data_IF_799791024453
#
_entry.id   IF_799791024453
#
_cell.length_a   1.000
_cell.length_b   1.000
_cell.length_c   1.000
_cell.angle_alpha   90.00
_cell.angle_beta   90.00
_cell.angle_gamma   90.00
#
_symmetry.space_group_name_H-M   'P 1'
#
loop_
_entity.id
_entity.type
_entity.pdbx_description
1 polymer ?
#
# COMPACT_ATOMS: atom_id res chain seq x y z
N UNK A 1 19.17 18.78 0.12
CA UNK A 1 18.78 20.09 -0.16
C UNK A 1 17.43 20.36 -1.53
N UNK A 2 16.52 21.06 -1.49
CA UNK A 2 15.52 20.65 -2.48
C UNK A 2 16.24 21.17 -4.22
N UNK A 3 16.25 20.51 -4.79
CA UNK A 3 16.44 21.31 -6.27
C UNK A 3 15.04 21.02 -7.21
N UNK A 4 14.30 22.20 -7.60
CA UNK A 4 13.14 22.82 -8.16
C UNK A 4 13.38 22.19 -9.58
N UNK A 5 12.69 21.37 -10.65
CA UNK A 5 12.91 21.43 -11.77
C UNK A 5 11.88 22.06 -12.43
N UNK A 6 11.66 22.12 -13.87
CA UNK A 6 10.34 22.53 -14.90
C UNK A 6 9.75 21.68 -14.76
N UNK A 7 9.96 20.32 -14.45
CA UNK A 7 9.21 19.13 -14.71
C UNK A 7 8.03 19.05 -13.85
N UNK A 8 6.84 19.34 -14.09
CA UNK A 8 6.01 19.06 -12.72
C UNK A 8 5.81 17.78 -12.39
N UNK A 9 4.94 17.70 -10.59
CA UNK A 9 5.46 15.85 -10.20
C UNK A 9 4.64 14.88 -11.02
N UNK A 10 3.68 14.99 -11.87
CA UNK A 10 2.70 14.55 -12.56
C UNK A 10 3.29 13.53 -13.72
N UNK A 11 4.00 14.45 -14.20
CA UNK A 11 4.98 13.82 -15.45
C UNK A 11 6.43 13.31 -15.08
N UNK A 12 7.06 13.36 -14.16
CA UNK A 12 8.09 13.02 -13.42
C UNK A 12 7.19 11.69 -12.12
N UNK A 13 6.24 11.25 -12.38
CA UNK A 13 5.78 10.53 -11.90
C UNK A 13 5.58 9.32 -12.66
N UNK A 14 4.72 9.71 -13.99
CA UNK A 14 4.74 8.62 -15.28
C UNK A 14 5.93 8.37 -15.53
N UNK A 15 7.15 8.76 -15.63
CA UNK A 15 8.46 8.54 -15.99
C UNK A 15 8.78 7.51 -15.56
N UNK A 16 8.90 7.26 -13.69
CA UNK A 16 9.28 6.60 -12.68
C UNK A 16 8.24 5.47 -12.79
N UNK A 17 7.25 5.66 -13.16
CA UNK A 17 6.38 4.24 -13.31
C UNK A 17 6.85 3.40 -14.80
N UNK A 18 6.87 4.39 -15.91
CA UNK A 18 7.45 3.66 -16.98
C UNK A 18 8.83 2.90 -16.72
N UNK A 19 9.90 3.46 -15.79
CA UNK A 19 10.78 2.65 -16.14
C UNK A 19 10.50 1.67 -14.91
N UNK A 20 9.63 1.52 -13.76
CA UNK A 20 9.12 0.36 -12.66
C UNK A 20 8.42 -0.79 -13.80
N UNK A 21 7.58 -0.52 -14.29
CA UNK A 21 6.51 -1.32 -15.13
C UNK A 21 7.76 -2.00 -16.01
N UNK A 22 8.64 -1.33 -16.95
CA UNK A 22 9.43 -1.71 -18.02
C UNK A 22 10.72 -2.77 -17.13
N UNK A 23 11.24 -2.26 -15.94
CA UNK A 23 12.37 -3.20 -14.82
C UNK A 23 11.74 -4.18 -14.34
N UNK A 24 10.25 -4.31 -13.90
CA UNK A 24 9.63 -5.34 -12.82
C UNK A 24 8.66 -6.01 -13.75
N UNK A 25 8.77 -7.46 -13.23
CA UNK A 25 7.45 -8.41 -14.06
C UNK A 25 6.35 -8.40 -13.41
N UNK A 26 6.47 -7.71 -12.00
CA UNK A 26 5.36 -7.23 -11.06
C UNK A 26 5.20 -6.01 -10.36
N UNK A 27 4.11 -5.13 -10.41
CA UNK A 27 4.43 -4.02 -9.53
C UNK A 27 3.12 -4.18 -8.47
N UNK A 28 3.49 -3.89 -7.27
CA UNK A 28 2.69 -4.37 -6.27
C UNK A 28 2.22 -3.31 -5.36
N UNK A 29 1.30 -2.66 -5.23
CA UNK A 29 1.37 -1.05 -4.87
C UNK A 29 0.59 -1.72 -2.67
N UNK A 30 1.26 -1.04 -1.77
CA UNK A 30 1.15 -0.77 -0.87
C UNK A 30 -0.37 -0.12 -0.50
N UNK A 31 -1.70 -0.34 -0.35
CA UNK A 31 -2.92 0.41 -0.72
C UNK A 31 -3.28 0.09 0.97
N UNK A 32 -3.21 1.58 1.73
CA UNK A 32 -3.49 2.13 3.23
C UNK A 32 -4.71 2.03 3.25
N UNK A 33 -5.73 2.63 2.09
CA UNK A 33 -7.09 3.07 2.35
C UNK A 33 -7.19 5.08 2.98
N UNK A 34 -5.69 5.38 2.75
CA UNK A 34 -5.44 6.63 2.59
C UNK A 34 -5.37 7.34 1.13
N UNK A 35 -5.79 8.39 1.11
CA UNK A 35 -5.29 10.01 0.62
C UNK A 35 -4.39 9.61 -1.18
N UNK A 36 -3.19 9.35 -0.25
CA UNK A 36 -1.80 9.39 -0.86
C UNK A 36 -2.09 7.69 -1.57
N UNK A 37 -1.87 6.75 -0.65
CA UNK A 37 -2.03 5.37 -1.74
C UNK A 37 -3.25 5.11 -2.51
N UNK A 38 -4.18 6.08 -2.36
CA UNK A 38 -5.19 5.99 -3.52
C UNK A 38 -4.83 7.05 -4.59
N UNK A 39 -4.25 7.97 -4.65
CA UNK A 39 -3.83 8.13 -5.76
C UNK A 39 -2.50 7.70 -6.31
N UNK A 40 -1.45 6.74 -5.72
CA UNK A 40 -0.77 6.08 -6.17
C UNK A 40 -1.21 5.13 -6.99
N UNK A 41 -2.15 4.18 -6.15
CA UNK A 41 -3.16 3.07 -6.88
C UNK A 41 -3.64 3.56 -8.35
N UNK A 42 -4.36 4.50 -8.33
CA UNK A 42 -5.19 5.23 -9.52
C UNK A 42 -3.99 5.45 -10.62
N UNK A 43 -3.32 6.14 -10.03
CA UNK A 43 -2.01 6.52 -11.54
C UNK A 43 -1.24 5.28 -11.45
N UNK A 44 -1.04 4.22 -10.92
CA UNK A 44 -0.41 2.84 -11.82
C UNK A 44 -1.58 2.22 -12.66
N UNK A 45 -2.56 2.33 -12.02
CA UNK A 45 -4.05 1.71 -12.96
C UNK A 45 -3.72 2.43 -14.63
N UNK A 46 -4.15 3.15 -14.50
CA UNK A 46 -4.07 4.05 -15.05
C UNK A 46 -2.81 4.11 -16.71
N UNK A 47 -1.47 4.45 -15.87
CA UNK A 47 -0.68 3.67 -16.62
C UNK A 47 -0.56 2.25 -17.05
N UNK A 48 -0.44 1.51 -15.91
CA UNK A 48 -0.82 0.07 -16.82
C UNK A 48 -1.87 -0.32 -17.46
N UNK A 49 -3.12 0.37 -17.67
CA UNK A 49 -3.89 -0.21 -18.76
C UNK A 49 -3.84 1.15 -19.89
N UNK A 50 -3.05 2.15 -19.55
CA UNK A 50 -3.07 2.80 -21.35
C UNK A 50 -1.68 1.90 -22.07
N UNK A 51 -1.26 1.49 -21.14
CA UNK A 51 0.28 0.76 -21.75
C UNK A 51 -0.28 -0.55 -21.82
N UNK A 52 -1.38 -1.22 -21.58
CA UNK A 52 -1.66 -2.45 -21.79
C UNK A 52 -0.65 -3.63 -20.73
N UNK A 53 -0.74 -2.94 -19.83
CA UNK A 53 -0.09 -3.68 -18.61
C UNK A 53 -0.41 -4.23 -17.43
N UNK A 54 -1.71 -4.78 -17.20
CA UNK A 54 -2.75 -4.47 -15.94
C UNK A 54 -2.31 -5.88 -15.28
N UNK A 55 -1.81 -6.91 -16.33
CA UNK A 55 -1.41 -8.65 -15.29
C UNK A 55 -0.43 -7.74 -14.90
N UNK A 56 0.99 -6.86 -14.71
CA UNK A 56 1.91 -6.63 -14.14
C UNK A 56 1.43 -6.40 -12.99
N UNK A 57 0.23 -4.99 -12.78
CA UNK A 57 -0.03 -4.53 -11.83
C UNK A 57 -1.01 -5.66 -10.56
N UNK A 58 -0.49 -5.28 -9.54
CA UNK A 58 -1.43 -5.86 -7.90
C UNK A 58 -1.61 -4.60 -6.46
N UNK A 59 -2.61 -4.90 -5.77
CA UNK A 59 -2.37 -4.22 -4.79
C UNK A 59 -2.70 -5.18 -3.93
N UNK A 60 -2.17 -4.32 -2.25
CA UNK A 60 -2.82 -5.51 -1.12
C UNK A 60 -3.21 -4.53 -0.19
N UNK A 61 -4.16 -4.60 0.84
CA UNK A 61 -4.51 -3.89 1.69
C UNK A 61 -4.55 -4.68 3.34
N UNK A 62 -3.37 -4.28 4.43
CA UNK A 62 -3.37 -4.46 5.82
C UNK A 62 -4.49 -4.03 6.66
N UNK A 63 -5.29 -5.03 6.81
CA UNK A 63 -6.77 -4.44 7.65
C UNK A 63 -6.75 -4.59 8.89
N UNK A 64 -6.65 -3.50 9.71
CA UNK A 64 -6.43 -3.28 11.04
C UNK A 64 -7.86 -3.71 12.14
N UNK A 65 -8.65 -4.44 11.08
CA UNK A 65 -10.12 -4.53 12.05
C UNK A 65 -10.95 -3.51 12.04
N UNK A 66 -10.24 -2.45 13.98
CA UNK A 66 -10.90 -1.25 14.22
C UNK A 66 -10.57 -0.11 13.44
N UNK A 67 -10.88 -0.04 11.87
CA UNK A 67 -10.13 1.15 11.07
C UNK A 67 -11.88 2.15 11.17
N UNK A 68 -11.07 3.43 10.77
CA UNK A 68 -12.93 4.36 10.89
C UNK A 68 -13.92 3.59 9.35
N UNK A 69 -14.52 3.90 9.90
CA UNK A 69 -16.27 3.11 8.55
C UNK A 69 -15.51 3.92 7.40
N UNK A 70 -15.16 4.99 6.97
CA UNK A 70 -15.59 5.80 5.75
C UNK A 70 -13.75 5.68 5.42
N UNK A 71 -12.83 4.96 5.85
CA UNK A 71 -11.32 4.00 5.05
C UNK A 71 -12.15 2.24 5.05
N UNK A 72 -12.45 2.41 5.68
CA UNK A 72 -13.23 0.66 5.15
C UNK A 72 -14.56 0.29 3.84
N UNK A 73 -14.92 1.24 4.09
CA UNK A 73 -16.10 1.78 2.84
C UNK A 73 -15.16 1.96 1.66
N UNK A 74 -14.21 3.13 1.62
CA UNK A 74 -13.13 3.19 0.45
C UNK A 74 -12.49 2.25 0.46
N UNK A 75 -11.61 1.28 1.32
CA UNK A 75 -11.31 0.39 0.42
C UNK A 75 -11.67 -0.52 -0.12
N UNK A 76 -13.39 -1.25 0.61
CA UNK A 76 -14.10 -1.83 -0.51
C UNK A 76 -14.85 -1.50 -1.53
N UNK A 77 -15.17 -0.23 -2.26
CA UNK A 77 -15.31 0.17 -3.17
C UNK A 77 -14.00 0.21 -3.90
N UNK A 78 -12.58 0.00 -3.41
CA UNK A 78 -11.26 0.27 -4.24
C UNK A 78 -11.07 -1.05 -5.09
N UNK A 79 -11.73 -1.91 -3.82
CA UNK A 79 -11.38 -3.53 -4.18
C UNK A 79 -12.55 -3.75 -5.53
N UNK A 80 -13.68 -3.31 -5.33
CA UNK A 80 -14.67 -3.61 -6.32
C UNK A 80 -14.32 -2.82 -7.74
N UNK A 81 -13.88 -1.67 -7.56
CA UNK A 81 -13.49 -1.06 -9.06
C UNK A 81 -12.27 -1.37 -9.88
N UNK A 82 -11.15 -2.06 -9.10
CA UNK A 82 -9.88 -2.52 -9.84
C UNK A 82 -9.87 -4.16 -9.63
N UNK A 83 -10.81 -5.04 -10.05
CA UNK A 83 -11.69 -6.21 -9.69
C UNK A 83 -10.43 -6.80 -10.73
N UNK A 84 -10.16 -6.24 -11.78
CA UNK A 84 -9.60 -6.81 -13.41
C UNK A 84 -8.09 -6.82 -13.25
N UNK A 85 -7.78 -6.60 -11.50
CA UNK A 85 -6.43 -6.12 -11.25
C UNK A 85 -6.01 -7.65 -10.20
N UNK A 86 -4.82 -8.29 -10.01
CA UNK A 86 -4.65 -8.90 -8.51
C UNK A 86 -4.59 -8.18 -7.66
N UNK A 87 -5.29 -8.44 -6.44
CA UNK A 87 -6.20 -8.30 -5.06
C UNK A 87 -5.49 -8.62 -4.10
N UNK A 88 -4.95 -8.84 -2.85
CA UNK A 88 -4.94 -8.64 -1.69
C UNK A 88 -5.98 -8.23 -0.32
N UNK A 89 -6.74 -8.94 0.21
CA UNK A 89 -6.98 -8.14 1.76
C UNK A 89 -6.34 -9.28 2.43
N UNK A 90 -5.75 -8.57 3.96
CA UNK A 90 -4.96 -9.01 4.46
C UNK A 90 -5.83 -9.29 5.89
N UNK A 91 -6.47 -9.55 6.69
CA UNK A 91 -6.73 -9.53 7.83
C UNK A 91 -5.87 -10.62 8.80
N UNK A 92 -4.76 -10.31 9.18
CA UNK A 92 -4.24 -10.74 9.71
C UNK A 92 -3.77 -10.46 11.55
N UNK A 93 -3.26 -11.41 12.33
CA UNK A 93 -3.47 -11.01 13.95
C UNK A 93 -2.07 -10.41 13.74
N UNK A 94 -1.53 -9.50 13.67
CA UNK A 94 -0.56 -8.10 13.54
C UNK A 94 -0.38 -7.88 14.72
N UNK A 95 0.72 -7.51 15.54
CA UNK A 95 1.43 -6.56 16.33
C UNK A 95 0.93 -4.86 15.80
N UNK A 96 0.07 -4.10 16.18
CA UNK A 96 -0.11 -2.91 15.76
C UNK A 96 -0.01 -2.12 16.73
N UNK A 97 0.64 -0.90 16.50
CA UNK A 97 0.72 0.43 17.33
C UNK A 97 -0.59 1.17 17.76
N UNK A 98 -0.51 0.93 19.12
CA UNK A 98 -1.78 0.98 20.14
C UNK A 98 -1.43 3.31 20.40
N UNK A 99 -1.91 4.13 19.61
CA UNK A 99 -2.08 5.34 20.07
C UNK A 99 -3.33 5.67 21.05
N UNK A 100 -3.69 5.04 21.43
CA UNK A 100 -5.65 5.15 22.02
C UNK A 100 -5.47 5.09 23.44
N UNK A 101 -4.37 3.95 23.98
CA UNK A 101 -3.85 3.44 25.32
C UNK A 101 -2.94 4.31 26.07
N UNK A 102 -3.18 4.45 27.44
CA UNK A 102 -2.32 4.83 28.16
C UNK A 102 -1.54 3.47 28.53
N UNK A 103 -2.24 1.88 28.70
CA UNK A 103 -1.60 1.30 29.86
C UNK A 103 -0.43 -0.12 28.46
N UNK A 104 -1.43 -0.14 27.46
CA UNK A 104 -0.49 -0.66 26.12
C UNK A 104 -0.55 0.05 24.84
N UNK A 105 0.94 0.25 24.46
CA UNK A 105 1.37 0.58 23.12
C UNK A 105 1.45 -0.53 21.81
N UNK A 106 0.56 -1.36 21.85
CA UNK A 106 0.10 -2.32 21.14
C UNK A 106 -1.12 -2.77 21.66
N UNK A 107 -2.03 -3.30 20.26
CA UNK A 107 -3.06 -4.79 20.22
C UNK A 107 -3.04 -5.62 19.14
N UNK A 108 -3.73 -6.17 18.77
CA UNK A 108 -3.67 -7.39 17.97
C UNK A 108 -5.34 -7.48 17.25
N UNK A 109 -5.24 -6.64 15.67
CA UNK A 109 -6.19 -6.81 15.25
C UNK A 109 -6.61 -8.21 15.04
N UNK A 110 -7.76 -8.45 14.59
CA UNK A 110 -8.28 -10.33 13.98
C UNK A 110 -7.64 -10.96 14.73
N UNK A 111 -7.45 -11.02 16.56
CA UNK A 111 -7.33 -11.31 17.06
C UNK A 111 -7.71 -13.21 17.25
N UNK A 112 -7.80 -14.49 16.51
CA UNK A 112 -8.88 -15.61 17.08
C UNK A 112 -9.20 -15.64 18.03
N UNK A 113 -8.45 -15.56 19.33
CA UNK A 113 -8.72 -15.40 20.72
C UNK A 113 -9.79 -14.35 21.17
N UNK A 114 -9.88 -13.76 20.87
CA UNK A 114 -10.89 -12.53 21.09
C UNK A 114 -12.04 -12.31 20.32
N UNK A 115 -12.44 -13.25 19.35
CA UNK A 115 -12.68 -12.47 17.86
C UNK A 115 -14.57 -12.03 18.52
N UNK A 116 -14.93 -12.48 19.43
CA UNK A 116 -16.46 -11.57 20.07
C UNK A 116 -16.02 -10.85 20.01
N UNK A 117 -14.92 -10.20 20.77
CA UNK A 117 -14.60 -8.79 20.73
C UNK A 117 -13.94 -8.11 19.29
N UNK A 118 -14.12 -8.24 18.24
CA UNK A 118 -13.93 -8.11 16.67
C UNK A 118 -15.18 -7.29 16.68
N UNK A 119 -14.84 -5.81 15.99
CA UNK A 119 -15.57 -4.67 15.92
C UNK A 119 -16.61 -4.90 14.53
N UNK A 120 -16.14 -5.66 13.47
CA UNK A 120 -16.96 -6.02 12.57
C UNK A 120 -16.23 -7.13 12.05
N UNK A 121 -16.98 -8.33 11.37
CA UNK A 121 -17.07 -9.81 10.88
C UNK A 121 -15.33 -8.96 9.56
N UNK A 122 -14.63 -10.39 8.99
CA UNK A 122 -13.72 -10.17 7.75
C UNK A 122 -14.86 -10.09 6.84
N UNK A 123 -14.01 -8.99 5.74
CA UNK A 123 -15.02 -8.87 4.49
C UNK A 123 -15.29 -9.95 3.31
N UNK A 124 -16.03 -10.06 2.82
CA UNK A 124 -16.50 -10.86 1.58
C UNK A 124 -16.07 -10.85 0.55
N UNK A 125 -14.68 -11.42 0.23
CA UNK A 125 -13.81 -11.05 -0.51
C UNK A 125 -13.04 -12.03 -1.28
N UNK A 126 -12.75 -12.38 -2.32
CA UNK A 126 -12.43 -13.76 -3.00
C UNK A 126 -11.22 -13.96 -2.35
N UNK A 127 -10.08 -12.74 -2.62
CA UNK A 127 -8.39 -12.79 -2.26
C UNK A 127 -8.31 -12.52 -0.90
N UNK A 128 -9.02 -12.76 0.17
CA UNK A 128 -8.89 -12.80 1.36
C UNK A 128 -8.22 -13.58 2.00
N UNK A 129 -6.62 -12.86 2.91
CA UNK A 129 -5.92 -13.41 3.22
C UNK A 129 -5.93 -13.55 5.28
N UNK A 130 -6.33 -14.68 5.85
CA UNK A 130 -6.40 -14.52 6.97
C UNK A 130 -5.14 -16.08 7.89
N UNK A 131 -5.64 -16.02 8.91
CA UNK A 131 -4.83 -16.76 9.85
C UNK A 131 -5.06 -18.29 9.22
N UNK A 132 -5.59 -18.50 9.00
CA UNK A 132 -5.97 -20.04 8.48
C UNK A 132 -5.80 -20.42 6.64
N UNK A 133 -5.76 -19.50 6.23
CA UNK A 133 -5.12 -19.96 5.23
C UNK A 133 -3.96 -19.01 4.56
N UNK A 134 -3.27 -18.52 5.17
CA UNK A 134 -2.04 -17.45 5.04
C UNK A 134 -1.12 -18.60 4.63
N UNK A 135 -0.28 -17.41 2.99
CA UNK A 135 0.45 -18.31 2.24
C UNK A 135 2.16 -18.39 3.05
N UNK A 136 2.51 -17.85 4.14
CA UNK A 136 3.39 -17.41 4.86
C UNK A 136 3.46 -17.56 5.95
N UNK A 137 4.55 -17.88 6.78
CA UNK A 137 5.13 -18.02 8.40
C UNK A 137 5.15 -16.80 8.74
N UNK A 138 3.91 -16.96 10.21
CA UNK A 138 4.42 -15.52 10.93
C UNK A 138 4.04 -15.84 12.17
N UNK A 139 4.36 -14.81 13.01
CA UNK A 139 3.66 -15.19 14.77
C UNK A 139 2.70 -14.44 14.88
N UNK A 140 1.46 -14.61 15.80
CA UNK A 140 0.37 -13.63 16.28
C UNK A 140 0.84 -12.63 17.02
N UNK A 141 0.76 -11.15 16.88
CA UNK A 141 1.46 -10.31 17.07
C UNK A 141 2.83 -9.85 17.10
N UNK A 142 3.14 -10.58 15.51
CA UNK A 142 4.37 -10.54 15.20
C UNK A 142 4.04 -8.69 14.60
N UNK A 143 5.11 -8.06 14.80
CA UNK A 143 5.03 -6.28 14.28
C UNK A 143 4.49 -6.25 12.41
N UNK A 144 3.53 -5.84 12.70
CA UNK A 144 2.95 -5.44 11.07
C UNK A 144 3.78 -5.37 9.76
N UNK A 145 5.40 -4.32 9.93
CA UNK A 145 5.82 -4.09 9.07
C UNK A 145 6.43 -5.12 8.85
N UNK A 146 7.05 -6.45 9.55
CA UNK A 146 7.28 -7.53 9.54
C UNK A 146 6.61 -8.41 8.45
N UNK A 147 5.42 -8.84 9.18
CA UNK A 147 4.14 -9.58 8.19
C UNK A 147 4.21 -8.89 6.66
N UNK A 148 4.13 -7.64 6.73
CA UNK A 148 3.89 -6.95 5.57
C UNK A 148 5.21 -7.43 4.66
N UNK A 149 6.75 -7.79 4.93
CA UNK A 149 7.84 -8.02 4.21
C UNK A 149 7.29 -9.02 3.78
N UNK A 150 7.04 -9.77 4.52
CA UNK A 150 6.92 -11.53 4.50
C UNK A 150 5.81 -11.97 3.77
N UNK A 151 5.22 -10.77 3.54
CA UNK A 151 3.71 -10.92 2.02
C UNK A 151 4.63 -10.61 1.05
N UNK A 152 5.18 -9.00 1.13
CA UNK A 152 6.22 -9.02 -0.38
C UNK A 152 6.98 -9.73 -0.73
N UNK A 153 8.00 -10.82 0.23
CA UNK A 153 8.58 -11.68 -0.33
C UNK A 153 8.07 -13.12 -1.02
N UNK A 154 6.61 -13.45 -0.11
CA UNK A 154 6.05 -14.46 -0.64
C UNK A 154 5.53 -14.08 -2.09
N UNK A 155 4.57 -12.99 -2.27
CA UNK A 155 4.30 -12.80 -3.53
C UNK A 155 5.64 -12.75 -4.42
N UNK A 156 6.56 -12.28 -4.29
CA UNK A 156 7.44 -12.16 -5.18
C UNK A 156 8.32 -13.59 -5.38
N UNK A 157 7.99 -14.17 -4.55
CA UNK A 157 8.46 -15.60 -4.37
C UNK A 157 7.34 -16.31 -5.78
N UNK A 158 6.21 -16.06 -5.76
CA UNK A 158 5.02 -16.58 -6.08
C UNK A 158 4.93 -16.36 -7.37
N UNK A 159 5.04 -15.11 -7.74
CA UNK A 159 4.40 -14.36 -8.97
C UNK A 159 6.10 -13.74 -9.77
N UNK A 160 7.65 -13.73 -9.25
CA UNK A 160 8.31 -13.57 -9.64
C UNK A 160 9.11 -11.94 -9.29
N UNK A 161 9.75 -11.42 -9.85
CA UNK A 161 10.70 -9.66 -9.66
C UNK A 161 9.58 -8.89 -9.61
N UNK A 162 9.42 -8.36 -8.64
CA UNK A 162 8.88 -7.53 -8.22
C UNK A 162 8.75 -5.70 -7.30
N UNK A 163 8.18 -4.92 -8.04
CA UNK A 163 8.73 -3.87 -7.64
C UNK A 163 7.37 -3.07 -6.32
N UNK A 164 7.45 -2.78 -4.96
CA UNK A 164 6.73 -2.49 -3.90
C UNK A 164 6.67 -0.96 -4.18
N UNK A 165 5.28 -0.65 -4.65
CA UNK A 165 5.41 0.72 -4.52
C UNK A 165 4.74 1.28 -3.11
N UNK A 166 4.94 2.34 -2.19
CA UNK A 166 4.22 3.23 -1.47
C UNK A 166 4.33 4.28 -1.22
N UNK A 167 3.11 5.03 -0.72
CA UNK A 167 2.33 6.16 -1.44
C UNK A 167 2.96 7.16 -0.07
N UNK A 168 4.52 7.26 -0.32
CA UNK A 168 5.42 7.91 0.94
C UNK A 168 5.49 9.36 0.14
N UNK A 169 5.16 10.33 0.67
CA UNK A 169 6.02 11.51 0.57
C UNK A 169 7.03 12.21 1.37
N UNK A 170 7.78 13.04 0.59
CA UNK A 170 9.06 13.97 1.42
C UNK A 170 8.28 14.88 2.50
N UNK A 171 7.06 15.85 2.68
CA UNK A 171 6.52 16.67 2.56
C UNK A 171 5.48 16.35 4.12
N UNK A 172 5.24 15.08 3.97
CA UNK A 172 4.37 14.70 5.08
C UNK A 172 5.52 14.43 6.50
N UNK A 173 6.91 13.88 6.69
CA UNK A 173 7.66 14.18 8.03
C UNK A 173 8.90 14.11 7.48
N UNK A 174 9.63 14.89 8.73
CA UNK A 174 11.40 15.08 7.92
C UNK A 174 11.85 13.97 8.63
N UNK A 175 11.64 12.41 9.04
CA UNK A 175 11.57 11.03 8.56
C UNK A 175 11.94 10.66 7.51
N UNK A 176 10.93 10.98 7.09
CA UNK A 176 10.01 10.40 5.36
C UNK A 176 11.22 11.46 4.04
N UNK A 177 11.51 12.33 4.55
CA UNK A 177 12.22 13.19 3.50
C UNK A 177 13.81 12.25 3.81
N UNK A 178 14.38 12.26 5.12
CA UNK A 178 15.53 11.68 5.34
C UNK A 178 15.78 10.76 4.99
N UNK A 179 14.68 9.82 4.91
CA UNK A 179 15.26 8.22 4.49
C UNK A 179 14.82 8.08 3.32
N UNK A 180 14.12 9.01 2.00
CA UNK A 180 14.10 9.36 0.43
C UNK A 180 15.57 9.93 0.80
N UNK A 181 15.66 10.51 1.18
CA UNK A 181 17.32 11.73 0.44
C UNK A 181 18.48 11.01 0.45
N UNK A 182 18.50 9.52 1.64
CA UNK A 182 19.68 8.89 1.86
C UNK A 182 19.86 7.63 1.14
N UNK A 183 17.97 7.28 0.91
CA UNK A 183 17.76 5.71 -0.25
C UNK A 183 17.60 6.10 -1.26
N UNK A 184 17.32 7.17 -1.94
CA UNK A 184 16.34 7.43 -2.98
C UNK A 184 15.00 6.74 -3.39
N UNK A 185 15.21 7.37 -4.17
CA UNK A 185 13.00 6.99 -4.45
C UNK A 185 12.62 5.31 -4.79
N UNK A 186 14.19 4.60 -5.13
CA UNK A 186 14.18 3.21 -4.98
C UNK A 186 15.34 2.58 -4.02
N UNK A 187 14.54 1.86 -3.42
CA UNK A 187 15.52 0.88 -2.15
C UNK A 187 16.10 -0.16 -2.56
N UNK A 188 17.46 -1.04 -2.39
CA UNK A 188 18.00 -2.16 -2.04
C UNK A 188 16.69 -2.96 -2.01
N UNK A 189 16.05 -2.75 -1.73
CA UNK A 189 14.63 -3.56 -1.47
C UNK A 189 13.43 -3.81 -1.94
N UNK A 190 13.50 -3.09 -3.55
CA UNK A 190 12.63 -2.93 -4.36
C UNK A 190 11.42 -1.86 -4.09
N UNK A 191 11.29 -1.24 -2.86
CA UNK A 191 10.77 -0.75 -2.48
C UNK A 191 10.67 0.76 -2.83
N UNK A 192 9.43 1.36 -4.24
CA UNK A 192 9.68 2.51 -4.62
C UNK A 192 8.52 3.59 -4.34
N UNK A 193 9.19 4.48 -3.98
CA UNK A 193 8.37 5.96 -3.37
C UNK A 193 8.17 6.77 -5.31
N UNK A 194 7.18 6.65 -6.04
CA UNK A 194 6.94 7.08 -7.05
C UNK A 194 6.69 8.88 -6.98
N UNK A 195 5.30 9.16 -5.80
CA UNK A 195 5.18 10.42 -5.24
C UNK A 195 5.99 11.15 -4.25
N UNK A 196 6.91 10.44 -4.10
CA UNK A 196 7.80 11.27 -2.97
C UNK A 196 7.96 12.96 -2.89
N UNK A 197 7.87 13.74 -4.45
CA UNK A 197 8.13 14.75 -4.70
C UNK A 197 6.99 15.32 -4.24
N UNK A 198 5.41 14.58 -4.24
CA UNK A 198 4.37 15.16 -4.38
C UNK A 198 4.27 15.95 -3.16
N UNK A 199 3.25 16.96 -3.25
CA UNK A 199 2.73 18.08 -1.74
C UNK A 199 1.22 17.33 -1.72
N UNK A 200 0.93 17.98 -0.60
CA UNK A 200 -0.61 17.76 0.09
C UNK A 200 -1.92 18.37 -1.26
N UNK A 201 -0.98 19.04 -1.99
CA UNK A 201 -2.12 20.33 -2.99
C UNK A 201 -1.96 19.44 -4.48
N UNK A 202 -0.89 18.53 -4.52
CA UNK A 202 -0.84 17.74 -5.45
C UNK A 202 -1.82 16.55 -5.69
N UNK A 203 -1.68 16.13 -4.45
CA UNK A 203 -2.71 14.82 -4.22
C UNK A 203 -4.41 15.28 -4.21
N UNK A 204 -4.70 16.40 -3.52
CA UNK A 204 -5.56 16.98 -3.91
C UNK A 204 -6.32 17.28 -5.03
N UNK A 205 -5.37 17.76 -6.14
CA UNK A 205 -5.85 18.49 -7.38
C UNK A 205 -5.67 17.30 -8.18
N UNK A 206 -5.09 16.17 -7.74
CA UNK A 206 -5.19 14.91 -8.57
C UNK A 206 -6.50 14.12 -8.41
N UNK A 207 -6.70 13.89 -7.34
CA UNK A 207 -8.23 13.57 -7.03
C UNK A 207 -9.23 14.57 -7.58
N UNK A 208 -9.17 15.41 -7.40
CA UNK A 208 -9.97 16.66 -8.30
C UNK A 208 -10.59 16.94 -9.90
N UNK A 209 -8.59 15.94 -10.29
CA UNK A 209 -8.79 16.61 -11.21
C UNK A 209 -9.51 14.91 -12.52
N UNK A 210 -8.82 13.86 -11.78
CA UNK A 210 -9.05 12.88 -12.58
C UNK A 210 -10.00 12.28 -11.98
N UNK A 211 -10.51 12.28 -10.89
CA UNK A 211 -11.87 11.99 -10.28
C UNK A 211 -11.39 10.47 -9.71
N UNK A 212 -10.38 10.51 -8.59
CA UNK A 212 -10.08 9.32 -7.96
C UNK A 212 -10.56 9.25 -6.77
#
# INVERSE_FOLDING_TARGET
MKIYKKQNVYDATQERLKYIFDSYQNVLVSFSGGKDSGVLLNLCYDYARSTNQLDKLAFYHLDYEAQYKYTTDYVTRTFERFNDVRNFWLCLPVGANCGCSMETDRWIPWNPSEKQLWCRNYPDIENLIYILNCPFDYDIGEQDYSVQEKFCEWFEKEYGSTAILIGIRCDESLDRYNAISNNGWITKTNKCFPIYDWKTEDIWTANAKFNY
#
